data_IF_008222250652
#
_entry.id   IF_008222250652
#
_cell.length_a   1.000
_cell.length_b   1.000
_cell.length_c   1.000
_cell.angle_alpha   90.00
_cell.angle_beta   90.00
_cell.angle_gamma   90.00
#
_symmetry.space_group_name_H-M   'P 1'
#
loop_
_entity.id
_entity.type
_entity.pdbx_description
1 polymer ?
#
# COMPACT_ATOMS: atom_id res chain seq x y z
N UNK A 1 -4.51 25.09 -13.13
CA UNK A 1 -5.22 23.28 -13.28
C UNK A 1 -3.88 22.94 -12.07
N UNK A 2 -4.90 22.26 -11.07
CA UNK A 2 -3.67 21.34 -10.28
C UNK A 2 -3.76 19.83 -10.91
N UNK A 3 -2.12 19.71 -11.40
CA UNK A 3 -2.43 18.08 -11.79
C UNK A 3 -1.97 16.89 -11.15
N UNK A 4 -2.47 16.25 -10.58
CA UNK A 4 -2.60 15.13 -10.25
C UNK A 4 -1.65 13.99 -11.01
N UNK A 5 -0.83 13.30 -10.04
CA UNK A 5 -0.30 12.27 -10.66
C UNK A 5 -0.20 11.36 -9.81
N UNK A 6 -1.03 9.99 -10.67
CA UNK A 6 -1.44 8.60 -9.68
C UNK A 6 0.48 7.79 -9.38
N UNK A 7 0.06 7.82 -8.40
CA UNK A 7 1.11 6.22 -8.50
C UNK A 7 1.74 5.40 -9.32
N UNK A 8 2.78 4.71 -9.30
CA UNK A 8 3.16 3.83 -10.48
C UNK A 8 2.46 2.78 -10.21
N UNK A 9 1.99 2.11 -11.63
CA UNK A 9 1.10 0.76 -11.80
C UNK A 9 -0.63 1.39 -11.06
N UNK A 10 -0.80 2.56 -10.79
CA UNK A 10 -2.45 3.06 -10.10
C UNK A 10 -3.40 2.30 -10.98
N UNK A 11 -4.36 1.55 -10.22
CA UNK A 11 -5.71 0.97 -11.07
C UNK A 11 -6.54 0.76 -9.77
N UNK A 12 -8.03 1.59 -10.34
CA UNK A 12 -9.23 1.13 -9.99
C UNK A 12 -9.50 -0.36 -10.10
N UNK A 13 -9.66 -1.18 -8.89
CA UNK A 13 -10.21 -2.71 -9.23
C UNK A 13 -11.18 -2.67 -9.12
N UNK A 14 -11.85 -1.88 -8.42
CA UNK A 14 -13.83 -1.83 -8.26
C UNK A 14 -13.83 -0.25 -7.26
N UNK A 15 -14.94 -0.58 -7.05
CA UNK A 15 -15.47 0.86 -6.32
C UNK A 15 -14.92 0.87 -4.54
N UNK A 16 -14.21 2.31 -4.40
CA UNK A 16 -13.37 1.89 -3.21
C UNK A 16 -12.30 0.92 -3.12
N UNK A 17 -12.01 0.16 -4.26
CA UNK A 17 -10.74 -0.38 -4.18
C UNK A 17 -9.81 -0.20 -5.13
N UNK A 18 -8.20 -0.04 -4.76
CA UNK A 18 -7.36 0.69 -5.69
C UNK A 18 -6.23 -0.55 -5.06
N UNK A 19 -5.04 -0.38 -6.26
CA UNK A 19 -3.87 -0.79 -6.23
C UNK A 19 -2.86 0.35 -7.15
N UNK A 20 -1.60 0.12 -6.17
CA UNK A 20 -0.26 0.68 -6.84
C UNK A 20 0.94 0.30 -6.41
N UNK A 21 2.08 0.78 -6.94
CA UNK A 21 3.02 0.86 -6.16
C UNK A 21 3.21 1.65 -5.45
N UNK A 22 4.75 2.02 -3.96
CA UNK A 22 4.71 2.42 -3.22
C UNK A 22 4.29 3.88 -3.82
N UNK A 23 3.51 4.82 -3.33
CA UNK A 23 3.64 6.35 -3.38
C UNK A 23 4.68 6.90 -3.26
N UNK A 24 5.01 8.13 -3.73
CA UNK A 24 5.74 9.17 -3.58
C UNK A 24 5.47 10.29 -3.13
N UNK A 25 5.83 11.45 -2.99
CA UNK A 25 5.47 13.00 -1.88
C UNK A 25 4.46 13.44 -3.48
N UNK A 26 4.99 13.67 -4.96
CA UNK A 26 4.53 13.79 -6.02
C UNK A 26 3.04 13.64 -5.99
N UNK A 27 2.74 12.12 -5.33
CA UNK A 27 1.42 11.47 -5.47
C UNK A 27 0.87 11.43 -4.04
N UNK A 28 0.90 12.63 -3.04
CA UNK A 28 0.01 12.59 -1.94
C UNK A 28 -1.30 13.39 -2.36
N UNK A 29 -0.95 14.49 -3.12
CA UNK A 29 -2.16 15.03 -3.45
C UNK A 29 -3.19 14.86 -4.15
N UNK A 30 -2.99 13.47 -4.76
CA UNK A 30 -3.91 12.32 -5.91
C UNK A 30 -4.55 11.19 -4.66
N UNK A 31 -3.92 11.34 -3.58
CA UNK A 31 -4.10 10.27 -2.74
C UNK A 31 -5.14 10.48 -1.68
N UNK A 32 -4.95 11.99 -1.28
CA UNK A 32 -5.27 12.93 -0.95
C UNK A 32 -7.23 12.82 -1.18
N UNK A 33 -7.52 13.00 -2.40
CA UNK A 33 -8.71 12.77 -2.83
C UNK A 33 -9.35 11.85 -3.08
N UNK A 34 -8.85 10.08 -2.54
CA UNK A 34 -9.16 9.04 -3.07
C UNK A 34 -9.96 8.89 -1.45
N UNK A 35 -9.88 9.89 -0.23
CA UNK A 35 -9.90 9.81 0.90
C UNK A 35 -10.14 8.40 1.74
N UNK A 36 -8.65 7.92 0.99
CA UNK A 36 -8.42 6.19 1.90
C UNK A 36 -8.77 5.99 3.55
N UNK A 37 -9.43 4.98 3.82
CA UNK A 37 -9.24 4.58 5.27
C UNK A 37 -8.17 3.41 5.88
N UNK A 38 -8.09 2.85 4.85
CA UNK A 38 -6.97 1.61 5.07
C UNK A 38 -6.03 1.39 3.88
N UNK A 39 -4.70 0.77 4.00
CA UNK A 39 -3.95 0.63 3.14
C UNK A 39 -3.08 -0.29 3.26
N UNK A 40 -3.18 -1.35 2.50
CA UNK A 40 -2.73 -3.14 2.56
C UNK A 40 -1.60 -2.66 1.92
N UNK A 41 0.06 -3.08 2.74
CA UNK A 41 1.22 -3.07 2.09
C UNK A 41 2.19 -4.63 2.42
N UNK A 42 2.23 -4.92 0.89
CA UNK A 42 2.29 -6.02 0.65
C UNK A 42 3.75 -6.23 0.36
N UNK A 43 4.61 -4.80 0.55
CA UNK A 43 6.33 -4.99 0.33
C UNK A 43 6.87 -5.33 1.11
N UNK A 44 8.14 -6.33 1.09
CA UNK A 44 8.74 -6.78 2.31
C UNK A 44 9.85 -5.36 3.06
N UNK A 45 10.07 -4.73 1.96
CA UNK A 45 10.70 -3.73 2.64
C UNK A 45 9.88 -2.53 3.45
N UNK A 46 10.31 -1.85 4.76
CA UNK A 46 9.28 -1.24 5.48
C UNK A 46 9.19 0.26 4.26
N UNK A 47 8.04 1.07 4.26
CA UNK A 47 7.49 1.92 3.63
C UNK A 47 8.49 3.02 3.97
N UNK A 48 8.82 3.89 3.00
CA UNK A 48 9.43 4.85 3.36
C UNK A 48 9.37 6.35 3.88
N UNK A 49 9.78 7.00 5.14
CA UNK A 49 9.63 7.91 5.69
C UNK A 49 8.21 8.67 5.69
N UNK A 50 8.54 9.02 4.59
CA UNK A 50 8.14 10.22 3.97
C UNK A 50 6.19 9.93 3.52
N UNK A 51 6.17 8.36 3.40
CA UNK A 51 4.76 7.74 3.18
C UNK A 51 4.22 7.46 4.55
N UNK A 52 4.84 7.08 5.64
CA UNK A 52 5.40 7.08 7.03
C UNK A 52 4.18 8.17 7.73
N UNK A 53 4.86 9.34 7.37
CA UNK A 53 4.13 10.80 7.90
C UNK A 53 3.05 11.27 7.25
N UNK A 54 2.89 10.96 5.71
CA UNK A 54 1.69 10.68 4.90
C UNK A 54 0.52 10.09 5.48
N UNK A 55 0.80 9.11 6.19
CA UNK A 55 -0.36 7.79 6.51
C UNK A 55 -0.66 8.54 7.43
N UNK A 56 -0.21 8.76 8.56
CA UNK A 56 0.00 9.04 9.77
C UNK A 56 -1.06 10.86 9.90
N UNK A 57 -0.54 11.10 8.90
CA UNK A 57 -1.11 12.92 8.64
C UNK A 57 -2.78 12.56 8.30
N UNK A 58 -2.74 11.61 7.48
CA UNK A 58 -4.49 11.48 6.75
C UNK A 58 -4.93 10.29 7.23
N UNK A 59 -4.48 10.54 8.62
CA UNK A 59 -5.36 8.80 9.67
C UNK A 59 -5.97 7.38 8.79
N UNK A 60 -4.86 6.81 8.13
CA UNK A 60 -4.61 6.18 7.23
C UNK A 60 -4.50 4.99 7.95
N UNK A 61 -5.08 3.72 8.45
CA UNK A 61 -5.10 2.67 8.73
C UNK A 61 -3.71 1.84 7.78
N UNK A 62 -2.27 1.87 8.39
CA UNK A 62 -1.49 0.75 7.59
C UNK A 62 -1.41 -0.67 7.83
N UNK A 63 -1.29 -1.46 7.20
CA UNK A 63 -1.58 -2.76 7.65
C UNK A 63 -0.54 -3.05 6.62
N UNK A 64 0.63 -3.60 7.29
CA UNK A 64 1.87 -4.37 6.87
C UNK A 64 1.65 -5.53 6.57
N UNK A 65 1.67 -6.46 5.75
CA UNK A 65 1.78 -7.52 5.48
C UNK A 65 2.82 -8.38 5.14
N UNK A 66 3.52 -7.87 4.12
CA UNK A 66 4.51 -7.84 3.15
C UNK A 66 5.82 -8.57 4.11
N UNK A 67 5.82 -7.97 5.50
CA UNK A 67 7.23 -8.60 6.40
C UNK A 67 7.29 -9.32 7.38
N UNK A 68 5.93 -9.42 7.99
CA UNK A 68 5.28 -10.27 9.41
C UNK A 68 5.30 -11.55 9.53
N UNK A 69 6.30 -12.03 8.57
CA UNK A 69 6.74 -13.53 8.82
C UNK A 69 7.98 -13.87 9.29
N UNK A 70 8.63 -14.24 10.23
CA UNK A 70 9.91 -14.71 10.40
C UNK A 70 10.88 -15.24 9.56
N UNK A 71 10.05 -15.76 8.16
CA UNK A 71 10.54 -17.04 7.22
C UNK A 71 10.41 -15.71 5.75
N UNK A 72 10.16 -14.91 6.08
CA UNK A 72 9.88 -14.40 4.76
C UNK A 72 11.31 -13.04 4.63
N UNK A 73 11.95 -12.62 6.09
CA UNK A 73 13.32 -12.01 5.83
C UNK A 73 14.55 -12.70 4.96
N UNK A 74 13.88 -13.60 4.59
CA UNK A 74 15.07 -14.11 3.57
C UNK A 74 14.17 -14.27 2.15
N UNK A 75 13.03 -13.57 1.70
CA UNK A 75 13.03 -13.55 0.81
C UNK A 75 13.33 -12.33 -0.10
N UNK A 76 13.04 -12.80 -1.49
CA UNK A 76 13.88 -11.81 -2.56
C UNK A 76 12.54 -10.85 -2.96
N UNK A 77 13.06 -9.79 -3.02
CA UNK A 77 11.03 -8.99 -3.39
C UNK A 77 10.97 -9.24 -4.77
N UNK A 78 11.33 -10.00 -5.58
CA UNK A 78 10.70 -10.32 -6.80
C UNK A 78 9.77 -11.62 -6.46
N UNK A 79 10.14 -12.36 -5.33
CA UNK A 79 9.73 -13.79 -5.18
C UNK A 79 8.11 -13.34 -5.44
N UNK A 80 7.40 -14.34 -5.21
CA UNK A 80 5.31 -13.84 -5.11
C UNK A 80 5.18 -14.42 -3.59
N UNK A 81 3.69 -13.40 -3.75
CA UNK A 81 3.68 -13.22 -2.06
C UNK A 81 3.45 -14.99 -2.07
N UNK A 82 3.31 -15.21 -0.48
CA UNK A 82 2.67 -16.07 0.49
C UNK A 82 1.05 -16.58 0.17
N UNK A 83 0.78 -18.01 -0.24
CA UNK A 83 -0.48 -18.19 0.26
C UNK A 83 -1.22 -17.11 1.45
N UNK A 84 -0.52 -17.68 2.45
CA UNK A 84 -0.98 -16.76 3.57
C UNK A 84 -0.73 -15.69 3.84
N UNK A 85 0.36 -14.40 3.28
CA UNK A 85 -0.40 -13.45 3.02
C UNK A 85 -1.65 -12.51 1.82
N UNK A 86 -1.86 -13.15 1.20
CA UNK A 86 -2.74 -13.25 -0.17
C UNK A 86 -3.97 -13.44 0.93
N UNK A 87 -4.14 -14.75 1.39
CA UNK A 87 -5.27 -14.78 2.51
C UNK A 87 -5.78 -13.82 3.58
N UNK A 88 -4.73 -13.22 4.07
CA UNK A 88 -4.60 -12.48 4.98
C UNK A 88 -5.30 -10.79 4.93
N UNK A 89 -4.65 -10.78 3.55
CA UNK A 89 -4.91 -9.36 2.28
C UNK A 89 -6.29 -9.34 2.42
N UNK A 90 -6.65 -10.69 1.87
CA UNK A 90 -8.20 -10.81 1.51
C UNK A 90 -9.62 -10.37 2.71
N UNK A 91 -9.00 -11.67 4.12
CA UNK A 91 -9.58 -11.33 5.22
C UNK A 91 -10.01 -9.78 5.74
N UNK A 92 -8.91 -8.97 5.40
CA UNK A 92 -9.21 -7.86 5.71
C UNK A 92 -10.24 -6.37 4.51
N UNK A 93 -10.28 -7.01 3.20
CA UNK A 93 -10.95 -6.34 2.15
C UNK A 93 -12.07 -6.88 1.94
N UNK A 94 -12.41 -8.64 2.48
CA UNK A 94 -13.99 -9.07 2.40
C UNK A 94 -14.56 -8.94 3.95
#
# INVERSE_FOLDING_TARGET
>A
MSYFIPPVNYGMIEEDLYRSGQPNELNFPFLERLNLRTIIYLALEEPNPQFQSFVEEQEIQLVFLGGNTRMESRRKAWEPLSEETVLAALDILL
#
